data_IF_146955206694
#
_entry.id   IF_146955206694
#
_cell.length_a   1.000
_cell.length_b   1.000
_cell.length_c   1.000
_cell.angle_alpha   90.00
_cell.angle_beta   90.00
_cell.angle_gamma   90.00
#
_symmetry.space_group_name_H-M   'P 1'
#
loop_
_entity.id
_entity.type
_entity.pdbx_description
1 polymer ?
2 non-polymer ?
3 non-polymer ?
4 water ?
#
# COMPACT_ATOMS: atom_id res chain seq x y z
N UNK A 21 -7.92 23.11 -9.27
CA UNK A 21 -6.57 22.83 -8.71
C UNK A 21 -6.30 21.33 -8.63
N UNK A 22 -5.15 20.92 -9.15
CA UNK A 22 -4.75 19.50 -9.14
C UNK A 22 -3.47 19.39 -8.32
N UNK A 23 -3.22 18.21 -7.76
CA UNK A 23 -2.01 17.99 -6.96
C UNK A 23 -1.71 16.51 -6.88
N UNK A 24 -0.52 16.19 -6.36
CA UNK A 24 -0.13 14.83 -6.01
C UNK A 24 0.16 14.84 -4.51
N UNK A 25 -0.38 13.87 -3.78
CA UNK A 25 -0.27 13.87 -2.33
C UNK A 25 1.06 13.26 -1.89
N UNK A 26 1.65 13.84 -0.86
CA UNK A 26 2.88 13.33 -0.26
C UNK A 26 2.69 13.19 1.24
N UNK A 27 2.97 12.01 1.77
CA UNK A 27 2.79 11.76 3.18
C UNK A 27 3.64 10.62 3.67
N UNK A 28 3.37 10.19 4.91
CA UNK A 28 4.14 9.13 5.54
C UNK A 28 3.22 8.15 6.24
N UNK A 29 3.67 6.90 6.25
CA UNK A 29 3.15 5.88 7.16
C UNK A 29 3.72 6.17 8.53
N UNK A 30 2.86 6.50 9.48
CA UNK A 30 3.29 7.04 10.78
C UNK A 30 3.59 5.90 11.73
N UNK A 31 4.87 5.76 12.08
CA UNK A 31 5.32 4.85 13.10
C UNK A 31 5.65 5.67 14.35
N UNK A 32 4.83 5.65 15.39
CA UNK A 32 5.09 6.53 16.54
C UNK A 32 6.50 6.36 17.09
N UNK A 33 7.16 7.49 17.36
CA UNK A 33 8.53 7.44 17.85
C UNK A 33 8.58 6.86 19.25
N UNK A 34 7.55 7.06 20.06
CA UNK A 34 7.52 6.59 21.44
C UNK A 34 6.69 5.32 21.50
N UNK A 35 7.35 4.19 21.25
CA UNK A 35 6.75 2.89 21.38
C UNK A 35 6.32 2.19 20.11
N UNK A 36 6.58 2.75 18.93
CA UNK A 36 6.14 2.10 17.71
C UNK A 36 4.64 1.87 17.83
N UNK A 37 4.11 0.77 17.27
CA UNK A 37 2.68 0.48 17.42
C UNK A 37 2.33 -0.10 18.78
N UNK A 38 3.30 -0.22 19.68
CA UNK A 38 3.01 -0.43 21.09
C UNK A 38 2.64 0.87 21.80
N UNK A 39 2.75 2.00 21.09
CA UNK A 39 2.29 3.29 21.58
C UNK A 39 0.90 3.20 22.19
N UNK A 40 0.01 2.43 21.55
CA UNK A 40 -1.38 2.44 21.95
C UNK A 40 -1.61 1.92 23.36
N UNK A 41 -0.67 1.13 23.89
CA UNK A 41 -0.78 0.61 25.24
C UNK A 41 -0.43 1.65 26.30
N UNK A 42 0.22 2.74 25.91
CA UNK A 42 0.58 3.82 26.84
C UNK A 42 0.78 5.10 26.04
N UNK A 43 -0.30 5.73 25.58
CA UNK A 43 -0.15 6.89 24.70
C UNK A 43 0.58 8.06 25.37
N UNK A 44 1.54 8.61 24.65
CA UNK A 44 2.27 9.83 25.04
C UNK A 44 1.85 10.87 24.01
N UNK A 45 0.86 11.68 24.35
CA UNK A 45 0.27 12.57 23.35
C UNK A 45 1.20 13.72 22.99
N UNK A 46 1.93 14.31 23.94
CA UNK A 46 2.95 15.30 23.53
C UNK A 46 3.92 14.75 22.50
N UNK A 47 4.28 13.47 22.59
CA UNK A 47 5.20 12.92 21.60
C UNK A 47 4.57 12.82 20.23
N UNK A 48 3.25 12.61 20.15
CA UNK A 48 2.57 12.58 18.87
C UNK A 48 2.52 13.97 18.26
N UNK A 49 2.21 14.98 19.07
CA UNK A 49 2.25 16.35 18.60
C UNK A 49 3.61 16.70 18.01
N UNK A 50 4.68 16.31 18.69
CA UNK A 50 6.03 16.59 18.20
C UNK A 50 6.33 15.80 16.93
N UNK A 51 5.99 14.50 16.93
CA UNK A 51 6.18 13.69 15.73
C UNK A 51 5.47 14.34 14.54
N UNK A 52 4.22 14.75 14.74
CA UNK A 52 3.43 15.32 13.66
C UNK A 52 3.95 16.68 13.20
N UNK A 53 4.43 17.49 14.15
CA UNK A 53 5.03 18.75 13.79
C UNK A 53 6.22 18.54 12.86
N UNK A 54 7.09 17.58 13.20
CA UNK A 54 8.28 17.35 12.39
C UNK A 54 7.92 16.76 11.03
N UNK A 55 6.92 15.88 10.99
CA UNK A 55 6.45 15.33 9.72
C UNK A 55 5.89 16.46 8.84
N UNK A 56 5.05 17.32 9.42
CA UNK A 56 4.51 18.43 8.64
C UNK A 56 5.62 19.30 8.09
N UNK A 57 6.69 19.50 8.87
CA UNK A 57 7.77 20.39 8.46
C UNK A 57 8.59 19.82 7.30
N UNK A 58 8.46 18.53 6.99
CA UNK A 58 8.99 17.97 5.77
C UNK A 58 8.18 18.36 4.54
N UNK A 59 7.06 19.05 4.73
CA UNK A 59 6.17 19.34 3.62
C UNK A 59 5.17 18.25 3.33
N UNK A 60 4.83 17.44 4.32
CA UNK A 60 3.86 16.37 4.14
C UNK A 60 2.44 16.91 4.27
N UNK A 61 1.51 16.33 3.52
CA UNK A 61 0.11 16.71 3.60
C UNK A 61 -0.77 15.65 4.22
N UNK A 62 -0.24 14.47 4.53
CA UNK A 62 -1.07 13.44 5.16
C UNK A 62 -0.21 12.41 5.88
N UNK A 63 -0.88 11.66 6.76
CA UNK A 63 -0.32 10.49 7.41
C UNK A 63 -1.29 9.33 7.25
N UNK A 64 -0.74 8.12 7.24
CA UNK A 64 -1.48 6.87 7.35
C UNK A 64 -1.19 6.30 8.74
N UNK A 65 -2.24 5.95 9.48
CA UNK A 65 -2.07 5.53 10.85
C UNK A 65 -2.72 4.19 11.10
N UNK A 66 -2.17 3.49 12.10
CA UNK A 66 -2.41 2.06 12.33
C UNK A 66 -2.75 1.73 13.77
N UNK A 67 -4.04 1.71 14.12
CA UNK A 67 -4.44 1.08 15.39
C UNK A 67 -4.21 -0.42 15.34
N UNK A 68 -4.23 -1.06 16.51
CA UNK A 68 -3.93 -2.48 16.66
C UNK A 68 -5.18 -3.22 17.13
N UNK A 69 -5.52 -4.29 16.41
CA UNK A 69 -6.85 -4.91 16.51
C UNK A 69 -7.12 -5.51 17.87
N UNK A 70 -6.21 -6.27 18.49
CA UNK A 70 -6.51 -6.82 19.83
C UNK A 70 -6.75 -5.76 20.89
N UNK A 71 -6.35 -4.51 20.67
CA UNK A 71 -6.65 -3.45 21.63
C UNK A 71 -7.98 -2.79 21.33
N UNK A 72 -8.36 -2.72 20.04
CA UNK A 72 -9.65 -2.14 19.65
C UNK A 72 -10.80 -3.07 19.98
N UNK A 73 -10.61 -4.39 19.82
CA UNK A 73 -11.70 -5.36 19.88
C UNK A 73 -11.20 -6.62 20.58
N UNK A 74 -10.94 -6.52 21.89
CA UNK A 74 -10.31 -7.64 22.61
C UNK A 74 -11.20 -8.85 22.78
N UNK A 75 -12.51 -8.67 22.67
CA UNK A 75 -13.51 -9.72 22.64
C UNK A 75 -14.37 -9.41 21.42
N UNK A 76 -14.93 -10.45 20.80
CA UNK A 76 -15.66 -10.27 19.56
C UNK A 76 -16.73 -9.19 19.69
N UNK A 77 -17.40 -9.12 20.84
CA UNK A 77 -18.47 -8.15 21.08
C UNK A 77 -18.15 -7.22 22.23
N UNK A 78 -16.87 -6.85 22.39
CA UNK A 78 -16.45 -5.86 23.36
C UNK A 78 -15.47 -4.94 22.63
N UNK A 79 -15.98 -3.83 22.13
CA UNK A 79 -15.16 -2.84 21.45
C UNK A 79 -14.69 -1.83 22.48
N UNK A 80 -13.40 -1.59 22.50
CA UNK A 80 -12.75 -0.76 23.52
C UNK A 80 -12.89 0.69 23.07
N UNK A 81 -13.86 1.39 23.66
CA UNK A 81 -14.16 2.73 23.18
C UNK A 81 -13.03 3.71 23.47
N UNK A 82 -12.23 3.44 24.51
CA UNK A 82 -11.06 4.28 24.75
C UNK A 82 -10.03 4.13 23.63
N UNK A 83 -9.88 2.91 23.10
CA UNK A 83 -8.96 2.71 21.98
C UNK A 83 -9.45 3.47 20.75
N UNK A 84 -10.77 3.48 20.51
CA UNK A 84 -11.32 4.25 19.41
C UNK A 84 -11.04 5.73 19.64
N UNK A 85 -11.26 6.21 20.86
CA UNK A 85 -11.00 7.61 21.18
C UNK A 85 -9.53 7.96 20.94
N UNK A 86 -8.62 7.02 21.23
CA UNK A 86 -7.21 7.28 20.99
C UNK A 86 -6.90 7.41 19.50
N UNK A 87 -7.52 6.57 18.67
CA UNK A 87 -7.35 6.74 17.23
C UNK A 87 -7.86 8.12 16.80
N UNK A 88 -9.04 8.50 17.29
CA UNK A 88 -9.59 9.81 16.94
C UNK A 88 -8.65 10.93 17.38
N UNK A 89 -8.05 10.79 18.56
CA UNK A 89 -7.13 11.81 19.04
C UNK A 89 -5.92 11.93 18.13
N UNK A 90 -5.38 10.81 17.67
CA UNK A 90 -4.23 10.85 16.80
C UNK A 90 -4.56 11.55 15.48
N UNK A 91 -5.74 11.23 14.94
CA UNK A 91 -6.24 11.92 13.76
C UNK A 91 -6.39 13.41 14.04
N UNK A 92 -7.00 13.74 15.19
CA UNK A 92 -7.20 15.13 15.56
C UNK A 92 -5.87 15.88 15.60
N UNK A 93 -4.83 15.27 16.14
CA UNK A 93 -3.53 15.92 16.25
C UNK A 93 -2.91 16.12 14.87
N UNK A 94 -2.99 15.11 14.00
CA UNK A 94 -2.54 15.30 12.63
C UNK A 94 -3.18 16.52 12.01
N UNK A 95 -4.49 16.67 12.19
CA UNK A 95 -5.19 17.83 11.63
C UNK A 95 -4.74 19.13 12.25
N UNK A 96 -4.52 19.15 13.57
CA UNK A 96 -4.03 20.35 14.22
C UNK A 96 -2.66 20.73 13.70
N UNK A 97 -1.88 19.74 13.27
CA UNK A 97 -0.56 19.97 12.72
C UNK A 97 -0.58 20.10 11.20
N UNK A 98 -1.75 20.31 10.61
CA UNK A 98 -1.86 20.72 9.22
C UNK A 98 -2.01 19.62 8.20
N UNK A 99 -2.36 18.41 8.62
CA UNK A 99 -2.37 17.27 7.71
C UNK A 99 -3.66 16.46 7.75
N UNK A 100 -3.94 15.79 6.64
CA UNK A 100 -5.01 14.81 6.57
C UNK A 100 -4.54 13.48 7.16
N UNK A 101 -5.50 12.66 7.54
CA UNK A 101 -5.20 11.34 8.09
C UNK A 101 -6.05 10.28 7.39
N UNK A 102 -5.40 9.18 7.03
CA UNK A 102 -6.03 7.96 6.53
C UNK A 102 -5.76 6.87 7.55
N UNK A 103 -6.77 6.08 7.88
CA UNK A 103 -6.67 5.09 8.97
C UNK A 103 -6.89 3.69 8.40
N UNK A 104 -6.02 2.75 8.79
CA UNK A 104 -6.21 1.34 8.47
C UNK A 104 -6.90 0.68 9.66
N UNK A 105 -7.98 -0.08 9.42
CA UNK A 105 -8.80 -0.52 10.54
C UNK A 105 -8.21 -1.75 11.26
N UNK A 106 -7.85 -2.81 10.51
CA UNK A 106 -7.50 -4.11 11.10
C UNK A 106 -6.02 -4.45 10.92
N UNK A 107 -5.23 -4.22 11.98
CA UNK A 107 -3.86 -4.71 12.07
C UNK A 107 -3.84 -5.68 13.24
N UNK A 108 -3.86 -7.00 12.99
CA UNK A 108 -3.68 -7.60 11.69
C UNK A 108 -2.22 -7.98 11.52
N UNK A 109 -1.52 -7.29 10.62
CA UNK A 109 -0.14 -7.61 10.33
C UNK A 109 0.67 -6.33 10.19
N UNK A 110 1.77 -6.23 10.94
CA UNK A 110 2.71 -5.12 10.83
C UNK A 110 4.15 -5.62 10.97
N UNK A 111 4.94 -5.40 9.94
CA UNK A 111 6.40 -5.56 9.98
C UNK A 111 6.82 -6.90 10.57
N UNK A 112 6.22 -7.98 10.06
CA UNK A 112 6.50 -9.38 10.34
C UNK A 112 5.67 -9.94 11.50
N UNK A 113 4.97 -9.09 12.25
CA UNK A 113 4.22 -9.52 13.43
C UNK A 113 2.72 -9.56 13.14
N UNK A 114 2.08 -10.65 13.52
CA UNK A 114 0.62 -10.76 13.49
C UNK A 114 0.06 -10.33 14.85
N UNK A 115 -0.96 -9.48 14.82
CA UNK A 115 -1.69 -9.04 16.01
C UNK A 115 -3.15 -9.47 15.83
N UNK A 116 -3.49 -10.64 16.32
CA UNK A 116 -4.86 -11.09 16.27
C UNK A 116 -5.49 -11.07 17.65
N UNK A 117 -6.75 -10.69 17.76
CA UNK A 117 -7.46 -10.87 19.03
C UNK A 117 -7.52 -12.34 19.42
N UNK A 118 -7.61 -12.57 20.73
CA UNK A 118 -7.60 -13.94 21.27
C UNK A 118 -8.80 -14.75 20.81
N UNK A 119 -9.87 -14.09 20.36
CA UNK A 119 -11.07 -14.78 19.90
C UNK A 119 -10.95 -15.28 18.46
N UNK A 120 -9.77 -15.14 17.84
CA UNK A 120 -9.52 -15.70 16.51
C UNK A 120 -8.34 -16.67 16.47
N UNK A 121 -7.78 -17.05 17.63
CA UNK A 121 -6.57 -17.87 17.65
C UNK A 121 -6.75 -19.11 18.50
N UNK A 122 -5.93 -20.13 18.21
CA UNK A 122 -5.78 -21.38 18.93
C UNK A 122 -7.12 -22.01 19.29
N UNK A 123 -7.49 -22.02 20.58
CA UNK A 123 -8.74 -22.64 20.98
C UNK A 123 -9.95 -21.98 20.31
N UNK A 124 -9.80 -20.72 19.89
CA UNK A 124 -10.82 -19.95 19.20
C UNK A 124 -10.45 -19.66 17.75
N UNK A 125 -9.58 -20.47 17.16
CA UNK A 125 -9.12 -20.20 15.81
C UNK A 125 -10.31 -19.97 14.90
N UNK A 126 -10.28 -18.86 14.18
CA UNK A 126 -11.38 -18.48 13.32
C UNK A 126 -10.88 -17.96 11.99
N UNK A 127 -11.82 -17.70 11.10
CA UNK A 127 -11.52 -17.26 9.75
C UNK A 127 -12.17 -15.90 9.57
N UNK A 128 -11.34 -14.85 9.48
CA UNK A 128 -11.86 -13.49 9.46
C UNK A 128 -12.57 -13.16 8.16
N UNK A 129 -12.36 -13.99 7.13
CA UNK A 129 -13.01 -13.76 5.85
C UNK A 129 -14.32 -14.51 5.70
N UNK A 130 -14.47 -15.66 6.37
CA UNK A 130 -15.55 -16.60 6.11
C UNK A 130 -16.54 -16.75 7.25
N UNK A 131 -16.13 -16.55 8.49
CA UNK A 131 -17.02 -16.83 9.62
C UNK A 131 -18.01 -15.67 9.79
N UNK A 132 -19.30 -15.99 9.79
CA UNK A 132 -20.31 -14.92 9.85
C UNK A 132 -20.15 -14.08 11.10
N UNK A 133 -19.87 -14.69 12.25
CA UNK A 133 -19.75 -13.90 13.47
C UNK A 133 -18.55 -12.98 13.42
N UNK A 134 -17.42 -13.44 12.87
CA UNK A 134 -16.25 -12.58 12.73
C UNK A 134 -16.54 -11.44 11.77
N UNK A 135 -17.21 -11.73 10.65
CA UNK A 135 -17.52 -10.69 9.68
C UNK A 135 -18.46 -9.66 10.30
N UNK A 136 -19.47 -10.10 11.04
CA UNK A 136 -20.35 -9.16 11.71
C UNK A 136 -19.57 -8.28 12.68
N UNK A 137 -18.64 -8.89 13.42
CA UNK A 137 -17.84 -8.12 14.38
C UNK A 137 -16.92 -7.14 13.67
N UNK A 138 -16.36 -7.53 12.53
CA UNK A 138 -15.54 -6.61 11.75
C UNK A 138 -16.37 -5.42 11.30
N UNK A 139 -17.56 -5.69 10.77
CA UNK A 139 -18.41 -4.59 10.33
C UNK A 139 -18.78 -3.68 11.47
N UNK A 140 -19.07 -4.25 12.63
CA UNK A 140 -19.38 -3.43 13.80
C UNK A 140 -18.22 -2.53 14.18
N UNK A 141 -16.99 -3.05 14.17
CA UNK A 141 -15.82 -2.23 14.49
C UNK A 141 -15.63 -1.13 13.44
N UNK A 142 -15.72 -1.47 12.15
CA UNK A 142 -15.59 -0.44 11.12
C UNK A 142 -16.63 0.66 11.36
N UNK A 143 -17.88 0.28 11.60
CA UNK A 143 -18.93 1.27 11.78
C UNK A 143 -18.68 2.14 13.00
N UNK A 144 -18.25 1.54 14.10
CA UNK A 144 -18.02 2.32 15.32
C UNK A 144 -16.84 3.27 15.16
N UNK A 145 -15.74 2.75 14.62
CA UNK A 145 -14.56 3.58 14.38
C UNK A 145 -14.87 4.67 13.36
N UNK A 146 -15.50 4.30 12.24
CA UNK A 146 -15.84 5.28 11.22
C UNK A 146 -16.75 6.37 11.77
N UNK A 147 -17.74 5.99 12.58
CA UNK A 147 -18.67 6.98 13.09
C UNK A 147 -18.00 8.03 13.95
N UNK A 148 -16.94 7.64 14.66
CA UNK A 148 -16.16 8.60 15.44
C UNK A 148 -15.23 9.40 14.55
N UNK A 149 -14.51 8.72 13.65
CA UNK A 149 -13.50 9.42 12.85
C UNK A 149 -14.15 10.38 11.85
N UNK A 150 -15.36 10.07 11.37
CA UNK A 150 -16.06 10.97 10.46
C UNK A 150 -16.30 12.33 11.07
N UNK A 151 -16.25 12.45 12.40
CA UNK A 151 -16.44 13.74 13.07
C UNK A 151 -15.19 14.60 13.05
N UNK A 152 -14.06 14.09 12.55
CA UNK A 152 -12.82 14.86 12.50
C UNK A 152 -12.62 15.41 11.10
N UNK A 153 -12.51 16.74 10.92
CA UNK A 153 -12.30 17.27 9.57
C UNK A 153 -11.07 16.74 8.86
N UNK A 154 -10.03 16.34 9.61
CA UNK A 154 -8.81 15.87 8.98
C UNK A 154 -8.91 14.43 8.47
N UNK A 155 -9.93 13.70 8.91
CA UNK A 155 -10.08 12.30 8.51
C UNK A 155 -10.57 12.22 7.07
N UNK A 156 -9.82 11.52 6.23
CA UNK A 156 -10.17 11.41 4.83
C UNK A 156 -10.77 10.06 4.46
N UNK A 157 -10.54 9.02 5.23
CA UNK A 157 -11.07 7.72 4.91
C UNK A 157 -10.24 6.61 5.48
N UNK A 158 -10.62 5.39 5.12
CA UNK A 158 -10.00 4.24 5.75
C UNK A 158 -9.70 3.14 4.74
N UNK A 159 -8.67 2.38 5.07
CA UNK A 159 -8.32 1.14 4.39
C UNK A 159 -8.73 0.03 5.35
N UNK A 160 -9.30 -1.05 4.82
CA UNK A 160 -9.81 -2.09 5.73
C UNK A 160 -8.73 -2.60 6.67
N UNK A 161 -7.52 -2.79 6.17
CA UNK A 161 -6.41 -3.22 7.02
C UNK A 161 -5.18 -3.46 6.17
N UNK A 162 -4.03 -3.43 6.83
CA UNK A 162 -2.77 -3.51 6.09
C UNK A 162 -2.53 -4.92 5.59
N UNK A 163 -2.46 -5.11 4.27
CA UNK A 163 -1.99 -6.36 3.69
C UNK A 163 -2.70 -7.59 4.26
N UNK A 164 -4.03 -7.48 4.39
CA UNK A 164 -4.76 -8.56 5.05
C UNK A 164 -4.74 -9.85 4.25
N UNK A 165 -4.43 -9.78 2.96
CA UNK A 165 -4.32 -11.00 2.17
C UNK A 165 -3.24 -11.93 2.69
N UNK A 166 -2.30 -11.44 3.49
CA UNK A 166 -1.25 -12.32 4.01
C UNK A 166 -1.79 -13.38 4.95
N UNK A 167 -3.01 -13.20 5.47
CA UNK A 167 -3.65 -14.23 6.28
C UNK A 167 -4.30 -15.34 5.46
N UNK A 168 -4.47 -15.15 4.15
CA UNK A 168 -5.42 -15.93 3.38
C UNK A 168 -4.81 -17.09 2.60
N UNK A 169 -3.50 -17.30 2.67
CA UNK A 169 -2.85 -18.20 1.73
C UNK A 169 -1.52 -18.66 2.30
N UNK A 170 -0.96 -19.71 1.68
CA UNK A 170 0.41 -20.09 1.95
C UNK A 170 1.30 -18.88 1.68
N UNK A 171 2.39 -18.72 2.44
CA UNK A 171 2.90 -19.66 3.44
C UNK A 171 2.51 -19.29 4.87
N UNK A 172 1.39 -18.61 5.06
CA UNK A 172 1.02 -18.24 6.40
C UNK A 172 0.89 -19.50 7.26
N UNK A 173 1.48 -19.54 8.47
CA UNK A 173 1.49 -20.81 9.22
C UNK A 173 0.19 -21.14 9.92
N UNK A 174 -0.79 -20.26 9.94
CA UNK A 174 -2.10 -20.53 10.51
C UNK A 174 -3.13 -19.78 9.66
N UNK A 175 -3.22 -20.19 8.40
CA UNK A 175 -3.93 -19.39 7.42
C UNK A 175 -5.44 -19.47 7.62
N UNK A 176 -6.12 -18.52 6.98
CA UNK A 176 -7.57 -18.43 6.95
C UNK A 176 -7.98 -18.63 5.50
N UNK A 177 -8.17 -19.90 5.12
CA UNK A 177 -8.37 -20.25 3.73
C UNK A 177 -9.67 -19.67 3.20
N UNK A 178 -9.66 -19.24 1.95
CA UNK A 178 -10.82 -18.60 1.37
C UNK A 178 -10.74 -18.71 -0.16
N UNK A 179 -11.54 -17.91 -0.84
CA UNK A 179 -11.65 -18.00 -2.29
C UNK A 179 -11.93 -16.60 -2.83
N UNK A 180 -11.62 -16.41 -4.11
CA UNK A 180 -11.78 -15.09 -4.72
C UNK A 180 -13.24 -14.61 -4.66
N UNK A 181 -14.19 -15.51 -4.92
CA UNK A 181 -15.60 -15.12 -4.87
C UNK A 181 -16.01 -14.69 -3.48
N UNK A 182 -15.51 -15.38 -2.45
CA UNK A 182 -15.85 -14.97 -1.09
C UNK A 182 -15.21 -13.62 -0.76
N UNK A 183 -13.97 -13.40 -1.21
CA UNK A 183 -13.30 -12.13 -0.95
C UNK A 183 -14.00 -10.99 -1.68
N UNK A 184 -14.52 -11.23 -2.89
CA UNK A 184 -15.32 -10.21 -3.55
C UNK A 184 -16.43 -9.71 -2.63
N UNK A 185 -17.16 -10.64 -2.02
CA UNK A 185 -18.30 -10.27 -1.18
C UNK A 185 -17.85 -9.68 0.13
N UNK A 186 -16.78 -10.23 0.72
CA UNK A 186 -16.25 -9.73 1.99
C UNK A 186 -15.78 -8.30 1.85
N UNK A 187 -15.02 -8.01 0.80
CA UNK A 187 -14.58 -6.64 0.56
C UNK A 187 -15.77 -5.71 0.40
N UNK A 188 -16.72 -6.08 -0.46
CA UNK A 188 -17.85 -5.19 -0.70
C UNK A 188 -18.63 -4.93 0.58
N UNK A 189 -18.82 -5.97 1.40
CA UNK A 189 -19.60 -5.85 2.62
C UNK A 189 -18.97 -4.87 3.60
N UNK A 190 -17.64 -4.92 3.76
CA UNK A 190 -17.00 -4.01 4.70
C UNK A 190 -16.87 -2.60 4.12
N UNK A 191 -16.55 -2.49 2.83
CA UNK A 191 -16.40 -1.16 2.23
C UNK A 191 -17.70 -0.37 2.32
N UNK A 192 -18.84 -1.07 2.27
CA UNK A 192 -20.14 -0.41 2.29
C UNK A 192 -20.45 0.29 3.59
N UNK A 193 -19.68 0.04 4.65
CA UNK A 193 -19.88 0.74 5.90
C UNK A 193 -19.56 2.21 5.76
N UNK A 194 -18.65 2.57 4.87
CA UNK A 194 -18.19 3.95 4.71
C UNK A 194 -19.14 4.70 3.79
N UNK A 195 -19.43 5.96 4.14
CA UNK A 195 -20.15 6.85 3.23
C UNK A 195 -19.14 7.40 2.22
N UNK A 196 -19.07 6.78 1.06
CA UNK A 196 -18.05 7.11 0.07
C UNK A 196 -18.31 8.41 -0.66
N UNK A 197 -19.45 9.07 -0.41
CA UNK A 197 -19.60 10.44 -0.84
C UNK A 197 -18.76 11.39 0.00
N UNK A 198 -18.37 10.99 1.22
CA UNK A 198 -17.66 11.87 2.13
C UNK A 198 -16.24 11.42 2.44
N UNK A 199 -15.94 10.12 2.33
CA UNK A 199 -14.66 9.56 2.73
C UNK A 199 -14.31 8.41 1.81
N UNK A 200 -13.01 8.20 1.60
CA UNK A 200 -12.59 7.05 0.80
C UNK A 200 -12.70 5.77 1.60
N UNK A 201 -12.98 4.69 0.88
CA UNK A 201 -12.97 3.33 1.40
C UNK A 201 -12.04 2.53 0.49
N UNK A 202 -11.02 1.92 1.09
CA UNK A 202 -9.96 1.26 0.36
C UNK A 202 -9.68 -0.11 0.96
N UNK A 203 -9.01 -0.95 0.19
CA UNK A 203 -8.43 -2.19 0.71
C UNK A 203 -7.00 -2.30 0.24
N UNK A 204 -6.20 -3.07 0.98
CA UNK A 204 -4.77 -3.17 0.76
C UNK A 204 -4.29 -4.60 0.79
N UNK A 205 -3.56 -4.98 -0.24
CA UNK A 205 -2.85 -6.25 -0.28
C UNK A 205 -1.36 -6.01 -0.47
N UNK A 206 -0.56 -6.96 -0.01
CA UNK A 206 0.83 -7.01 -0.42
C UNK A 206 0.90 -7.45 -1.88
N UNK A 207 2.12 -7.49 -2.43
CA UNK A 207 2.27 -7.71 -3.86
C UNK A 207 1.93 -9.13 -4.30
N UNK A 208 1.60 -10.02 -3.36
CA UNK A 208 1.02 -11.29 -3.75
C UNK A 208 -0.22 -11.13 -4.62
N UNK A 209 -0.97 -10.05 -4.42
CA UNK A 209 -2.16 -9.83 -5.25
C UNK A 209 -1.78 -9.74 -6.73
N UNK A 210 -0.62 -9.18 -7.04
CA UNK A 210 -0.19 -9.01 -8.42
C UNK A 210 0.61 -10.20 -8.94
N UNK A 211 1.27 -10.93 -8.07
CA UNK A 211 2.34 -11.81 -8.47
C UNK A 211 2.09 -13.29 -8.19
N UNK A 212 1.05 -13.64 -7.43
CA UNK A 212 0.85 -15.02 -7.03
C UNK A 212 -0.38 -15.62 -7.71
N UNK A 213 -0.18 -16.68 -8.48
CA UNK A 213 -1.31 -17.37 -9.07
C UNK A 213 -2.12 -18.10 -8.01
N UNK A 214 -3.42 -18.18 -8.24
CA UNK A 214 -4.36 -18.89 -7.38
C UNK A 214 -4.53 -18.25 -6.01
N UNK A 215 -4.07 -17.05 -5.83
CA UNK A 215 -4.25 -16.31 -4.58
C UNK A 215 -5.66 -15.71 -4.55
N UNK A 216 -6.37 -15.81 -3.42
CA UNK A 216 -7.79 -15.41 -3.43
C UNK A 216 -8.03 -13.91 -3.52
N UNK A 217 -7.04 -13.08 -3.23
CA UNK A 217 -7.12 -11.65 -3.53
C UNK A 217 -6.53 -11.44 -4.92
N UNK A 218 -7.22 -10.68 -5.75
CA UNK A 218 -6.93 -10.64 -7.18
C UNK A 218 -6.67 -9.25 -7.71
N UNK A 219 -5.99 -9.15 -8.85
CA UNK A 219 -5.83 -7.83 -9.51
C UNK A 219 -7.14 -7.10 -9.76
N UNK A 220 -8.17 -7.81 -10.22
CA UNK A 220 -9.44 -7.15 -10.49
C UNK A 220 -10.02 -6.52 -9.21
N UNK A 221 -9.94 -7.22 -8.08
CA UNK A 221 -10.41 -6.63 -6.83
C UNK A 221 -9.60 -5.40 -6.48
N UNK A 222 -8.27 -5.50 -6.58
CA UNK A 222 -7.41 -4.40 -6.16
C UNK A 222 -7.67 -3.16 -6.99
N UNK A 223 -7.98 -3.33 -8.28
CA UNK A 223 -8.08 -2.22 -9.21
C UNK A 223 -9.52 -1.79 -9.49
N UNK A 224 -10.49 -2.35 -8.76
CA UNK A 224 -11.88 -1.96 -8.97
C UNK A 224 -12.68 -1.81 -7.69
N UNK A 225 -12.39 -2.55 -6.63
CA UNK A 225 -13.13 -2.39 -5.38
C UNK A 225 -12.44 -1.36 -4.51
N UNK A 226 -13.22 -0.54 -3.84
CA UNK A 226 -12.69 0.60 -3.14
C UNK A 226 -12.41 1.73 -4.10
N UNK A 227 -12.07 2.91 -3.55
CA UNK A 227 -12.00 4.12 -4.35
C UNK A 227 -10.69 4.33 -5.08
N UNK A 228 -9.60 3.71 -4.63
CA UNK A 228 -8.31 3.87 -5.28
C UNK A 228 -7.56 2.56 -5.18
N UNK A 229 -6.71 2.28 -6.16
CA UNK A 229 -5.80 1.14 -6.02
C UNK A 229 -4.71 1.51 -5.04
N UNK A 230 -4.46 0.64 -4.07
CA UNK A 230 -3.32 0.82 -3.18
C UNK A 230 -2.21 -0.13 -3.62
N UNK A 231 -0.98 0.37 -3.65
CA UNK A 231 0.18 -0.46 -3.97
C UNK A 231 1.25 -0.25 -2.91
N UNK A 232 1.86 -1.34 -2.48
CA UNK A 232 2.94 -1.35 -1.50
C UNK A 232 4.16 -1.90 -2.24
N UNK A 233 5.12 -1.04 -2.55
CA UNK A 233 6.24 -1.41 -3.43
C UNK A 233 7.49 -1.66 -2.61
N UNK A 234 7.96 -2.92 -2.64
CA UNK A 234 9.07 -3.38 -1.80
C UNK A 234 10.05 -4.18 -2.62
N UNK A 235 11.23 -3.58 -2.88
CA UNK A 235 12.21 -4.17 -3.79
C UNK A 235 13.00 -5.32 -3.19
N UNK A 236 12.77 -5.65 -1.91
CA UNK A 236 13.31 -6.90 -1.37
C UNK A 236 12.55 -8.14 -1.86
N UNK A 237 11.57 -7.96 -2.73
CA UNK A 237 10.77 -9.06 -3.24
C UNK A 237 11.44 -9.83 -4.37
N UNK A 238 12.75 -9.68 -4.55
CA UNK A 238 13.47 -10.31 -5.62
C UNK A 238 13.95 -9.34 -6.68
N UNK A 239 13.41 -8.13 -6.70
CA UNK A 239 13.79 -7.18 -7.73
C UNK A 239 15.23 -6.70 -7.51
N UNK A 240 15.55 -6.23 -6.31
CA UNK A 240 16.93 -5.81 -6.05
C UNK A 240 17.89 -6.99 -6.17
N UNK A 241 17.48 -8.16 -5.66
CA UNK A 241 18.38 -9.31 -5.68
C UNK A 241 18.64 -9.79 -7.10
N UNK A 242 17.59 -9.85 -7.93
CA UNK A 242 17.73 -10.43 -9.25
C UNK A 242 18.34 -9.49 -10.27
N UNK A 243 18.04 -8.19 -10.17
CA UNK A 243 18.53 -7.22 -11.14
C UNK A 243 19.64 -6.34 -10.59
N UNK A 244 19.79 -6.24 -9.29
CA UNK A 244 20.83 -5.44 -8.67
C UNK A 244 20.23 -4.27 -7.92
N UNK A 245 20.81 -3.97 -6.77
CA UNK A 245 20.31 -2.86 -5.97
C UNK A 245 20.45 -1.54 -6.72
N UNK A 246 21.39 -1.44 -7.64
CA UNK A 246 21.70 -0.21 -8.37
C UNK A 246 21.20 -0.31 -9.80
N UNK A 247 20.19 -1.13 -10.03
CA UNK A 247 19.65 -1.32 -11.35
C UNK A 247 18.45 -0.41 -11.61
N UNK A 248 18.20 -0.18 -12.90
CA UNK A 248 16.99 0.53 -13.29
C UNK A 248 15.73 -0.22 -12.95
N UNK A 249 15.76 -1.54 -13.00
CA UNK A 249 14.57 -2.31 -12.60
C UNK A 249 14.22 -2.03 -11.15
N UNK A 250 15.24 -1.92 -10.29
CA UNK A 250 15.00 -1.64 -8.88
C UNK A 250 14.24 -0.33 -8.69
N UNK A 251 14.70 0.75 -9.33
CA UNK A 251 14.03 2.03 -9.14
C UNK A 251 12.74 2.17 -9.94
N UNK A 252 12.50 1.28 -10.90
CA UNK A 252 11.27 1.29 -11.68
C UNK A 252 10.15 0.47 -11.06
N UNK A 253 10.40 -0.22 -9.95
CA UNK A 253 9.43 -1.20 -9.47
C UNK A 253 8.11 -0.55 -9.10
N UNK A 254 8.14 0.62 -8.46
CA UNK A 254 6.89 1.25 -8.04
C UNK A 254 6.07 1.70 -9.25
N UNK A 255 6.73 2.31 -10.23
CA UNK A 255 6.06 2.65 -11.48
C UNK A 255 5.46 1.43 -12.14
N UNK A 256 6.21 0.32 -12.15
CA UNK A 256 5.72 -0.90 -12.77
C UNK A 256 4.42 -1.37 -12.12
N UNK A 257 4.39 -1.43 -10.79
CA UNK A 257 3.17 -1.88 -10.13
C UNK A 257 2.02 -0.93 -10.43
N UNK A 258 2.28 0.37 -10.48
CA UNK A 258 1.22 1.31 -10.81
C UNK A 258 0.65 1.03 -12.20
N UNK A 259 1.53 0.84 -13.19
CA UNK A 259 1.06 0.56 -14.53
C UNK A 259 0.39 -0.80 -14.63
N UNK A 260 0.92 -1.81 -13.93
CA UNK A 260 0.30 -3.12 -13.91
C UNK A 260 -1.13 -3.00 -13.41
N UNK A 261 -1.34 -2.24 -12.33
CA UNK A 261 -2.69 -2.13 -11.79
C UNK A 261 -3.65 -1.49 -12.79
N UNK A 262 -3.16 -0.56 -13.60
CA UNK A 262 -4.02 0.10 -14.58
C UNK A 262 -4.57 -0.89 -15.61
N UNK A 263 -3.85 -1.97 -15.89
CA UNK A 263 -4.36 -2.95 -16.83
C UNK A 263 -5.73 -3.47 -16.40
N UNK A 264 -5.96 -3.56 -15.09
CA UNK A 264 -7.15 -4.21 -14.55
C UNK A 264 -8.23 -3.24 -14.11
N UNK A 265 -7.94 -1.94 -14.03
CA UNK A 265 -8.93 -0.96 -13.61
C UNK A 265 -9.91 -0.71 -14.75
N UNK A 266 -11.20 -0.94 -14.50
CA UNK A 266 -12.19 -0.66 -15.52
C UNK A 266 -12.40 0.85 -15.70
N UNK A 267 -12.13 1.64 -14.68
CA UNK A 267 -12.28 3.08 -14.76
C UNK A 267 -10.92 3.65 -15.14
N UNK A 268 -10.75 4.23 -16.33
CA UNK A 268 -9.42 4.70 -16.75
C UNK A 268 -8.90 5.88 -15.95
N UNK A 269 -9.74 6.52 -15.14
CA UNK A 269 -9.35 7.63 -14.29
C UNK A 269 -9.11 7.21 -12.85
N UNK A 270 -9.15 5.91 -12.55
CA UNK A 270 -9.00 5.46 -11.16
C UNK A 270 -7.66 5.92 -10.59
N UNK A 271 -7.63 6.55 -9.42
CA UNK A 271 -6.35 6.93 -8.82
C UNK A 271 -5.58 5.71 -8.34
N UNK A 272 -4.26 5.80 -8.47
CA UNK A 272 -3.32 4.82 -7.91
C UNK A 272 -2.60 5.49 -6.75
N UNK A 273 -2.73 4.93 -5.55
CA UNK A 273 -2.04 5.42 -4.37
C UNK A 273 -0.85 4.50 -4.10
N UNK A 274 0.36 5.03 -4.27
CA UNK A 274 1.57 4.37 -3.79
C UNK A 274 1.56 4.54 -2.28
N UNK A 275 0.79 3.66 -1.63
CA UNK A 275 0.48 3.78 -0.20
C UNK A 275 1.64 3.35 0.68
N UNK A 276 2.54 2.52 0.17
CA UNK A 276 3.81 2.30 0.80
C UNK A 276 4.91 2.22 -0.24
N UNK A 277 6.01 2.91 0.04
CA UNK A 277 7.27 2.68 -0.67
C UNK A 277 8.36 3.00 0.34
N UNK A 278 9.32 2.08 0.48
CA UNK A 278 10.44 2.26 1.38
C UNK A 278 11.73 1.83 0.71
N UNK A 279 12.84 2.05 1.43
CA UNK A 279 14.19 1.80 0.90
C UNK A 279 14.84 0.74 1.77
N UNK A 280 14.54 -0.54 1.53
CA UNK A 280 14.90 -1.58 2.52
C UNK A 280 16.37 -1.96 2.48
N UNK A 281 17.01 -1.88 3.64
CA UNK A 281 18.45 -2.10 3.74
C UNK A 281 18.84 -3.56 3.86
N UNK A 282 17.90 -4.50 3.76
CA UNK A 282 18.29 -5.89 3.53
C UNK A 282 18.78 -6.10 2.10
N UNK A 283 18.46 -5.18 1.19
CA UNK A 283 18.93 -5.26 -0.19
C UNK A 283 19.62 -4.00 -0.67
N UNK A 284 19.36 -2.82 -0.09
CA UNK A 284 20.03 -1.58 -0.45
C UNK A 284 21.02 -1.18 0.62
N UNK A 285 22.03 -0.41 0.22
CA UNK A 285 22.96 0.17 1.18
C UNK A 285 22.39 1.48 1.72
N UNK A 286 22.70 1.76 2.99
CA UNK A 286 22.21 2.99 3.60
C UNK A 286 22.56 4.21 2.76
N UNK A 287 23.79 4.26 2.23
CA UNK A 287 24.18 5.45 1.48
C UNK A 287 23.41 5.62 0.19
N UNK A 288 22.77 4.57 -0.30
CA UNK A 288 22.04 4.71 -1.55
C UNK A 288 20.58 5.10 -1.36
N UNK A 289 20.08 5.12 -0.15
CA UNK A 289 18.63 5.26 0.01
C UNK A 289 18.12 6.62 -0.44
N UNK A 290 18.84 7.74 -0.28
CA UNK A 290 18.29 9.00 -0.80
C UNK A 290 18.14 8.98 -2.31
N UNK A 291 19.12 8.45 -3.03
CA UNK A 291 19.03 8.37 -4.48
C UNK A 291 17.95 7.39 -4.92
N UNK A 292 17.81 6.28 -4.22
CA UNK A 292 16.73 5.35 -4.50
C UNK A 292 15.38 6.03 -4.35
N UNK A 293 15.22 6.84 -3.31
CA UNK A 293 13.97 7.55 -3.07
C UNK A 293 13.67 8.51 -4.22
N UNK A 294 14.64 9.35 -4.58
CA UNK A 294 14.43 10.31 -5.65
C UNK A 294 14.12 9.61 -6.96
N UNK A 295 14.91 8.60 -7.33
CA UNK A 295 14.73 7.95 -8.62
C UNK A 295 13.41 7.17 -8.66
N UNK A 296 13.07 6.49 -7.58
CA UNK A 296 11.81 5.75 -7.53
C UNK A 296 10.63 6.68 -7.73
N UNK A 297 10.65 7.84 -7.09
CA UNK A 297 9.53 8.78 -7.19
C UNK A 297 9.49 9.42 -8.57
N UNK A 298 10.65 9.83 -9.10
CA UNK A 298 10.66 10.42 -10.43
C UNK A 298 10.11 9.44 -11.46
N UNK A 299 10.41 8.15 -11.31
CA UNK A 299 9.85 7.16 -12.21
C UNK A 299 8.35 6.97 -11.96
N UNK A 300 7.96 6.81 -10.69
CA UNK A 300 6.55 6.59 -10.39
C UNK A 300 5.68 7.72 -10.94
N UNK A 301 6.17 8.96 -10.90
CA UNK A 301 5.42 10.10 -11.39
C UNK A 301 5.19 10.05 -12.89
N UNK A 302 5.82 9.11 -13.60
CA UNK A 302 5.51 8.93 -15.01
C UNK A 302 4.15 8.29 -15.21
N UNK A 303 3.54 7.77 -14.16
CA UNK A 303 2.22 7.19 -14.26
C UNK A 303 1.16 8.28 -14.20
N UNK A 304 0.35 8.46 -15.25
CA UNK A 304 -0.63 9.55 -15.22
C UNK A 304 -1.67 9.44 -14.12
N UNK A 305 -1.88 8.24 -13.57
CA UNK A 305 -2.89 8.01 -12.55
C UNK A 305 -2.32 8.06 -11.14
N UNK A 306 -1.05 8.38 -10.97
CA UNK A 306 -0.46 8.40 -9.63
C UNK A 306 -1.07 9.54 -8.82
N UNK A 307 -1.73 9.18 -7.72
CA UNK A 307 -2.46 10.13 -6.88
C UNK A 307 -1.63 10.61 -5.71
N UNK A 308 -0.73 9.79 -5.21
CA UNK A 308 0.04 10.15 -4.03
C UNK A 308 1.09 9.11 -3.73
N UNK A 309 2.07 9.53 -2.92
CA UNK A 309 3.18 8.70 -2.47
C UNK A 309 3.25 8.83 -0.97
N UNK A 310 3.27 7.70 -0.27
CA UNK A 310 3.32 7.66 1.19
C UNK A 310 4.49 6.79 1.61
N UNK A 311 5.53 7.44 2.13
CA UNK A 311 6.77 6.74 2.41
C UNK A 311 6.59 5.81 3.62
N UNK A 312 7.17 4.62 3.55
CA UNK A 312 7.29 3.74 4.71
C UNK A 312 8.73 3.89 5.20
N UNK A 313 8.97 4.57 6.34
CA UNK A 313 7.98 5.05 7.28
C UNK A 313 8.48 6.35 7.89
N UNK A 314 7.70 6.96 8.79
CA UNK A 314 8.11 8.26 9.32
C UNK A 314 9.33 8.13 10.21
N UNK A 315 9.33 7.17 11.14
CA UNK A 315 10.32 7.10 12.20
C UNK A 315 10.92 5.69 12.29
N UNK A 316 12.25 5.64 12.44
CA UNK A 316 12.93 4.38 12.70
C UNK A 316 12.29 3.66 13.88
N UNK A 317 12.38 2.33 13.87
CA UNK A 317 11.89 1.54 14.99
C UNK A 317 12.96 1.49 16.06
N UNK A 318 12.58 1.81 17.30
CA UNK A 318 13.50 1.82 18.43
C UNK A 318 14.40 0.59 18.44
N UNK A 319 15.71 0.84 18.58
CA UNK A 319 16.68 -0.24 18.59
C UNK A 319 16.54 -1.17 19.80
N UNK A 320 15.80 -0.74 20.81
CA UNK A 320 15.56 -1.60 21.97
C UNK A 320 14.58 -2.73 21.67
N UNK A 321 13.83 -2.63 20.59
CA UNK A 321 12.88 -3.69 20.24
C UNK A 321 13.55 -4.78 19.44
N UNK A 322 13.17 -6.02 19.73
CA UNK A 322 13.81 -7.19 19.15
C UNK A 322 12.87 -7.95 18.22
N UNK A 323 13.46 -8.92 17.52
CA UNK A 323 12.80 -9.86 16.63
C UNK A 323 12.32 -9.24 15.33
N UNK A 324 12.53 -7.95 15.11
CA UNK A 324 12.29 -7.41 13.79
C UNK A 324 13.40 -7.85 12.86
N UNK A 325 13.09 -8.19 11.61
CA UNK A 325 14.15 -8.22 10.59
C UNK A 325 14.95 -6.94 10.68
N UNK A 326 16.27 -7.02 10.77
CA UNK A 326 17.05 -5.81 11.13
C UNK A 326 16.76 -4.58 10.29
N UNK A 327 16.59 -4.72 8.98
CA UNK A 327 16.35 -3.55 8.14
C UNK A 327 15.11 -2.78 8.55
N UNK A 328 14.14 -3.42 9.22
CA UNK A 328 12.91 -2.72 9.59
C UNK A 328 13.22 -1.51 10.45
N UNK A 329 14.27 -1.59 11.26
CA UNK A 329 14.54 -0.50 12.18
C UNK A 329 14.90 0.79 11.46
N UNK A 330 15.50 0.69 10.26
CA UNK A 330 16.13 1.81 9.57
C UNK A 330 15.25 2.41 8.47
N UNK A 331 13.99 1.97 8.37
CA UNK A 331 13.11 2.42 7.29
C UNK A 331 12.57 3.82 7.48
N UNK A 332 12.88 4.49 8.58
CA UNK A 332 12.35 5.82 8.81
C UNK A 332 13.00 6.90 7.97
N UNK A 333 12.26 8.02 7.87
CA UNK A 333 12.80 9.28 7.40
C UNK A 333 13.46 10.05 8.53
N UNK A 334 13.04 9.79 9.76
CA UNK A 334 13.65 10.31 10.98
C UNK A 334 14.25 9.14 11.74
N UNK A 335 15.35 9.37 12.43
CA UNK A 335 15.98 8.32 13.23
C UNK A 335 15.20 8.14 14.53
N UNK A 336 15.66 7.18 15.35
CA UNK A 336 14.96 6.82 16.58
C UNK A 336 15.06 7.88 17.66
N UNK A 337 15.82 8.95 17.43
CA UNK A 337 15.84 10.09 18.33
C UNK A 337 15.12 11.30 17.75
N UNK A 338 14.43 11.12 16.63
CA UNK A 338 13.58 12.13 16.07
C UNK A 338 14.23 13.06 15.08
N UNK A 339 15.47 12.80 14.68
CA UNK A 339 16.20 13.71 13.82
C UNK A 339 16.18 13.27 12.37
N UNK A 340 16.05 14.25 11.47
CA UNK A 340 15.86 13.94 10.07
C UNK A 340 17.07 13.22 9.51
N UNK A 341 16.83 12.24 8.67
CA UNK A 341 17.86 11.49 7.98
C UNK A 341 18.00 12.00 6.55
N UNK A 342 19.11 11.66 5.88
CA UNK A 342 19.27 12.09 4.49
C UNK A 342 18.09 11.73 3.60
N UNK A 343 17.51 10.54 3.78
CA UNK A 343 16.37 10.17 2.96
C UNK A 343 15.16 11.06 3.24
N UNK A 344 15.01 11.54 4.47
CA UNK A 344 13.95 12.48 4.78
C UNK A 344 14.08 13.77 4.00
N UNK A 345 15.31 14.28 3.90
CA UNK A 345 15.54 15.47 3.08
C UNK A 345 15.23 15.19 1.62
N UNK A 346 15.57 14.00 1.12
CA UNK A 346 15.27 13.66 -0.27
C UNK A 346 13.77 13.60 -0.50
N UNK A 347 13.02 12.97 0.41
CA UNK A 347 11.58 12.88 0.23
C UNK A 347 10.93 14.24 0.28
N UNK A 348 11.40 15.13 1.17
CA UNK A 348 10.90 16.49 1.21
C UNK A 348 11.13 17.18 -0.13
N UNK A 349 12.32 16.98 -0.72
CA UNK A 349 12.61 17.58 -2.01
C UNK A 349 11.67 17.06 -3.09
N UNK A 350 11.36 15.79 -3.04
CA UNK A 350 10.48 15.21 -4.06
C UNK A 350 9.06 15.73 -3.90
N UNK A 351 8.59 15.88 -2.67
CA UNK A 351 7.26 16.45 -2.45
C UNK A 351 7.20 17.86 -3.01
N UNK A 352 8.24 18.65 -2.77
CA UNK A 352 8.26 20.02 -3.30
C UNK A 352 8.25 20.02 -4.82
N UNK A 353 8.96 19.09 -5.45
CA UNK A 353 9.04 19.07 -6.90
C UNK A 353 7.74 18.59 -7.55
N UNK A 354 7.04 17.63 -6.92
CA UNK A 354 5.95 16.93 -7.58
C UNK A 354 4.55 17.25 -7.07
N UNK A 355 4.40 17.87 -5.90
CA UNK A 355 3.05 17.96 -5.35
C UNK A 355 2.13 18.79 -6.25
N UNK A 356 2.67 19.80 -6.94
CA UNK A 356 1.88 20.67 -7.80
C UNK A 356 2.20 20.49 -9.28
N UNK A 357 3.00 19.50 -9.64
CA UNK A 357 3.35 19.31 -11.03
C UNK A 357 2.15 18.76 -11.79
N UNK A 358 1.92 19.19 -13.03
CA UNK A 358 0.87 18.55 -13.83
C UNK A 358 1.14 17.06 -14.02
N UNK A 359 0.07 16.28 -13.98
CA UNK A 359 0.19 14.84 -14.19
C UNK A 359 0.78 14.53 -15.56
N UNK A 360 1.50 13.42 -15.62
CA UNK A 360 2.05 12.93 -16.88
C UNK A 360 0.94 12.60 -17.86
N UNK A 361 1.31 12.52 -19.13
CA UNK A 361 0.39 12.21 -20.19
C UNK A 361 0.34 10.73 -20.50
N UNK A 362 0.04 10.42 -21.75
CA UNK A 362 -0.26 9.06 -22.17
C UNK A 362 0.95 8.18 -22.34
N UNK A 363 0.67 6.95 -22.78
CA UNK A 363 1.66 5.88 -22.89
C UNK A 363 1.64 5.34 -24.30
N UNK A 364 2.82 5.23 -24.91
CA UNK A 364 2.90 4.88 -26.32
C UNK A 364 2.79 3.39 -26.58
N UNK A 365 3.25 2.56 -25.63
CA UNK A 365 3.36 1.14 -25.84
C UNK A 365 2.71 0.42 -24.67
N UNK A 366 2.30 -0.83 -24.92
CA UNK A 366 1.78 -1.65 -23.84
C UNK A 366 2.16 -3.11 -24.05
N UNK A 367 2.48 -3.78 -22.94
CA UNK A 367 2.60 -5.23 -22.90
C UNK A 367 1.23 -5.82 -22.61
N UNK A 368 0.87 -6.86 -23.35
CA UNK A 368 -0.46 -7.46 -23.27
C UNK A 368 -0.43 -8.66 -22.32
N UNK A 369 -1.37 -8.67 -21.37
CA UNK A 369 -1.54 -9.73 -20.40
C UNK A 369 -2.81 -10.50 -20.74
N UNK A 370 -2.66 -11.77 -21.10
CA UNK A 370 -3.82 -12.62 -21.35
C UNK A 370 -4.57 -12.86 -20.05
N UNK A 371 -5.89 -12.69 -20.10
CA UNK A 371 -6.72 -12.79 -18.91
C UNK A 371 -7.75 -13.90 -19.05
N UNK A 372 -8.21 -14.39 -17.89
CA UNK A 372 -9.22 -15.43 -17.80
C UNK A 372 -10.60 -14.81 -17.89
N UNK A 373 -11.63 -15.63 -17.65
CA UNK A 373 -13.02 -15.19 -17.80
C UNK A 373 -13.41 -14.14 -16.77
N UNK A 374 -12.66 -14.01 -15.67
CA UNK A 374 -12.91 -13.00 -14.66
C UNK A 374 -12.09 -11.74 -14.86
N UNK A 375 -11.21 -11.71 -15.87
CA UNK A 375 -10.36 -10.57 -16.09
C UNK A 375 -9.04 -10.59 -15.35
N UNK A 376 -8.71 -11.66 -14.69
CA UNK A 376 -7.43 -11.80 -14.02
C UNK A 376 -6.43 -12.53 -14.89
N UNK A 377 -5.13 -12.32 -14.68
CA UNK A 377 -4.15 -12.97 -15.56
C UNK A 377 -4.27 -14.48 -15.54
N UNK A 378 -4.09 -15.08 -16.71
CA UNK A 378 -3.87 -16.52 -16.75
C UNK A 378 -2.60 -16.89 -15.99
N UNK A 379 -1.62 -15.98 -15.98
CA UNK A 379 -0.30 -16.25 -15.40
C UNK A 379 0.12 -15.00 -14.62
N UNK A 380 -0.31 -14.92 -13.37
CA UNK A 380 0.15 -13.83 -12.52
C UNK A 380 1.66 -13.92 -12.28
N UNK A 381 2.19 -15.14 -12.20
CA UNK A 381 3.61 -15.28 -11.91
C UNK A 381 4.48 -14.57 -12.93
N UNK A 382 4.07 -14.59 -14.20
CA UNK A 382 4.85 -13.91 -15.23
C UNK A 382 4.95 -12.41 -15.00
N UNK A 383 4.08 -11.85 -14.15
CA UNK A 383 4.10 -10.43 -13.83
C UNK A 383 5.08 -10.08 -12.72
N UNK A 384 5.61 -11.06 -12.00
CA UNK A 384 6.50 -10.78 -10.89
C UNK A 384 7.96 -10.69 -11.31
N UNK A 385 8.81 -10.35 -10.35
CA UNK A 385 10.25 -10.17 -10.65
C UNK A 385 10.87 -11.41 -11.28
N UNK A 386 11.50 -11.23 -12.43
CA UNK A 386 12.06 -12.32 -13.20
C UNK A 386 11.10 -12.92 -14.21
N UNK A 387 9.83 -12.51 -14.20
CA UNK A 387 8.84 -13.04 -15.12
C UNK A 387 8.88 -12.37 -16.47
N UNK A 388 8.19 -12.99 -17.43
CA UNK A 388 8.26 -12.52 -18.81
C UNK A 388 7.53 -11.19 -19.01
N UNK A 389 6.38 -11.00 -18.38
CA UNK A 389 5.69 -9.71 -18.49
C UNK A 389 6.53 -8.61 -17.85
N UNK A 390 7.02 -8.88 -16.64
CA UNK A 390 7.88 -7.95 -15.92
C UNK A 390 9.04 -7.51 -16.79
N UNK A 391 9.75 -8.47 -17.39
CA UNK A 391 10.96 -8.13 -18.14
C UNK A 391 10.64 -7.42 -19.46
N UNK A 392 9.55 -7.78 -20.14
CA UNK A 392 9.19 -7.04 -21.33
C UNK A 392 8.88 -5.58 -21.00
N UNK A 393 8.10 -5.36 -19.95
CA UNK A 393 7.82 -3.99 -19.53
C UNK A 393 9.11 -3.25 -19.20
N UNK A 394 10.01 -3.90 -18.45
CA UNK A 394 11.27 -3.27 -18.06
C UNK A 394 12.10 -2.88 -19.28
N UNK A 395 12.08 -3.71 -20.32
CA UNK A 395 12.86 -3.41 -21.52
C UNK A 395 12.29 -2.18 -22.23
N UNK A 396 10.97 -2.14 -22.42
CA UNK A 396 10.32 -0.99 -23.03
C UNK A 396 10.54 0.27 -22.20
N UNK A 397 10.50 0.14 -20.87
CA UNK A 397 10.80 1.27 -19.99
C UNK A 397 12.21 1.80 -20.24
N UNK A 398 13.20 0.90 -20.25
CA UNK A 398 14.59 1.32 -20.47
C UNK A 398 14.76 2.00 -21.83
N UNK A 399 13.98 1.58 -22.82
CA UNK A 399 14.08 2.15 -24.17
C UNK A 399 13.41 3.51 -24.27
N UNK A 400 12.64 3.92 -23.27
CA UNK A 400 11.93 5.17 -23.32
C UNK A 400 10.56 5.11 -23.97
N UNK A 401 9.97 3.92 -24.10
CA UNK A 401 8.69 3.78 -24.78
C UNK A 401 7.51 4.13 -23.90
N UNK A 402 7.74 4.50 -22.65
CA UNK A 402 6.69 4.84 -21.70
C UNK A 402 5.61 3.75 -21.68
N UNK A 403 5.99 2.49 -21.44
CA UNK A 403 5.00 1.43 -21.52
C UNK A 403 4.00 1.45 -20.39
N UNK A 404 2.80 1.01 -20.71
CA UNK A 404 1.84 0.56 -19.71
C UNK A 404 1.60 -0.94 -19.92
N UNK A 405 0.61 -1.47 -19.21
CA UNK A 405 0.17 -2.84 -19.38
C UNK A 405 -1.31 -2.83 -19.68
N UNK A 406 -1.73 -3.71 -20.59
CA UNK A 406 -3.15 -3.84 -20.91
C UNK A 406 -3.51 -5.32 -20.92
N UNK A 407 -4.78 -5.61 -20.68
CA UNK A 407 -5.24 -6.98 -20.83
C UNK A 407 -5.49 -7.30 -22.31
N UNK A 408 -5.62 -8.61 -22.57
CA UNK A 408 -5.98 -9.07 -23.92
C UNK A 408 -7.30 -8.49 -24.41
N UNK A 409 -8.25 -8.24 -23.51
CA UNK A 409 -9.50 -7.60 -23.91
C UNK A 409 -9.27 -6.15 -24.33
N UNK A 410 -8.52 -5.39 -23.52
CA UNK A 410 -8.23 -4.00 -23.89
C UNK A 410 -7.46 -3.93 -25.19
N UNK A 411 -6.58 -4.91 -25.43
CA UNK A 411 -5.78 -4.90 -26.65
C UNK A 411 -6.64 -5.04 -27.89
N UNK A 412 -7.88 -5.51 -27.76
CA UNK A 412 -8.82 -5.59 -28.88
C UNK A 412 -9.74 -4.38 -28.97
N UNK A 413 -9.57 -3.37 -28.12
CA UNK A 413 -10.49 -2.24 -28.00
C UNK A 413 -9.77 -0.97 -28.44
N UNK A 414 -9.95 -0.60 -29.70
CA UNK A 414 -9.24 0.54 -30.24
C UNK A 414 -9.53 1.83 -29.53
N UNK A 415 -10.77 1.99 -29.03
CA UNK A 415 -11.12 3.21 -28.31
C UNK A 415 -10.42 3.27 -26.96
N UNK A 416 -10.37 2.16 -26.23
CA UNK A 416 -9.65 2.15 -24.97
C UNK A 416 -8.17 2.43 -25.19
N UNK A 417 -7.58 1.85 -26.24
CA UNK A 417 -6.17 2.10 -26.54
C UNK A 417 -5.94 3.56 -26.89
N UNK A 418 -6.84 4.15 -27.69
CA UNK A 418 -6.73 5.56 -28.00
C UNK A 418 -6.74 6.42 -26.75
N UNK A 419 -7.64 6.12 -25.79
CA UNK A 419 -7.68 6.88 -24.55
C UNK A 419 -6.36 6.78 -23.80
N UNK A 420 -5.72 5.60 -23.82
CA UNK A 420 -4.43 5.46 -23.14
C UNK A 420 -3.30 6.10 -23.91
N UNK A 421 -3.46 6.30 -25.21
CA UNK A 421 -2.40 6.77 -26.08
C UNK A 421 -1.57 5.68 -26.71
N UNK A 422 -1.97 4.43 -26.58
CA UNK A 422 -1.13 3.30 -26.94
C UNK A 422 -1.23 3.04 -28.44
N UNK A 423 -0.10 3.07 -29.13
CA UNK A 423 -0.05 2.77 -30.56
C UNK A 423 0.79 1.55 -30.89
N UNK A 424 1.35 0.86 -29.89
CA UNK A 424 2.16 -0.33 -30.11
C UNK A 424 1.84 -1.33 -29.01
N UNK A 425 1.66 -2.58 -29.39
CA UNK A 425 1.37 -3.66 -28.45
C UNK A 425 2.45 -4.72 -28.56
N UNK A 426 2.83 -5.29 -27.42
CA UNK A 426 3.80 -6.39 -27.38
C UNK A 426 3.17 -7.57 -26.66
N UNK A 427 3.13 -8.72 -27.33
CA UNK A 427 2.55 -9.91 -26.73
C UNK A 427 3.61 -10.76 -26.04
N UNK A 428 3.17 -11.59 -25.10
CA UNK A 428 4.09 -12.40 -24.31
C UNK A 428 4.14 -13.79 -24.90
N UNK A 429 5.06 -13.99 -25.84
CA UNK A 429 5.00 -15.15 -26.72
C UNK A 429 5.42 -16.43 -26.04
N UNK A 430 6.31 -16.36 -25.06
CA UNK A 430 6.79 -17.55 -24.35
C UNK A 430 6.82 -17.24 -22.86
N UNK A 431 5.65 -17.25 -22.21
CA UNK A 431 5.59 -16.80 -20.80
C UNK A 431 6.42 -17.67 -19.87
N UNK A 432 6.92 -17.04 -18.82
CA UNK A 432 7.61 -17.76 -17.75
C UNK A 432 7.44 -16.99 -16.45
N UNK A 433 7.61 -17.72 -15.34
CA UNK A 433 7.26 -17.21 -14.04
C UNK A 433 8.32 -16.31 -13.43
N UNK A 434 8.02 -15.86 -12.20
CA UNK A 434 8.80 -14.85 -11.50
C UNK A 434 9.95 -15.50 -10.76
N UNK A 435 11.00 -15.81 -11.50
CA UNK A 435 12.07 -16.61 -10.93
C UNK A 435 12.77 -15.93 -9.75
N UNK A 436 12.78 -14.61 -9.68
CA UNK A 436 13.44 -13.93 -8.57
C UNK A 436 12.52 -13.69 -7.39
N UNK A 437 11.22 -13.65 -7.61
CA UNK A 437 10.27 -13.54 -6.50
C UNK A 437 10.25 -14.83 -5.71
N UNK A 438 10.15 -15.96 -6.42
CA UNK A 438 10.05 -17.26 -5.78
C UNK A 438 11.35 -17.64 -5.09
N UNK A 439 12.49 -17.20 -5.64
CA UNK A 439 13.77 -17.44 -4.99
C UNK A 439 13.84 -16.75 -3.64
N UNK A 440 13.10 -15.66 -3.47
CA UNK A 440 13.06 -14.97 -2.19
C UNK A 440 12.36 -15.84 -1.14
X LIG B 1 4.56 2.31 25.24
X LIG B 1 5.83 2.24 24.57
X LIG B 1 4.24 0.97 25.90
X LIG B 1 4.29 -0.08 24.93
X LIG B 1 3.78 2.57 24.53
X LIG B 1 4.60 3.10 26.00
X LIG B 1 6.03 3.09 24.18
X LIG B 1 3.24 1.02 26.35
X LIG B 1 4.96 0.77 26.69
X LIG B 1 4.05 -0.92 25.35
X LIG C 1 0.57 -13.28 0.24
X LIG C 1 1.13 -12.92 1.51
X LIG C 1 0.69 -14.78 0.03
X LIG C 1 0.14 -15.48 1.16
X LIG C 1 1.10 -12.75 -0.55
X LIG C 1 -0.48 -12.99 0.21
X LIG C 1 0.51 -12.35 1.99
X LIG C 1 1.75 -15.06 -0.09
X LIG C 1 0.16 -15.07 -0.87
X LIG C 1 0.20 -16.43 1.01
X LIG D 1 4.20 -2.55 6.02
X LIG D 1 2.97 -2.91 5.40
X LIG D 1 4.11 -2.94 7.50
X LIG D 1 3.87 -4.36 7.57
X LIG D 1 5.04 -3.06 5.55
X LIG D 1 4.38 -1.47 5.94
X LIG D 1 3.08 -2.85 4.44
X LIG D 1 5.05 -2.70 8.01
X LIG D 1 3.31 -2.40 7.99
X LIG D 1 3.15 -4.54 8.20
X LIG E 1 7.92 -3.97 5.24
X LIG E 1 8.92 -4.89 5.71
X LIG E 1 7.86 -2.75 6.15
X LIG E 1 7.63 -3.14 7.51
X LIG E 1 8.17 -3.66 4.22
X LIG E 1 6.95 -4.47 5.22
X LIG E 1 8.96 -5.65 5.11
X LIG E 1 7.05 -2.09 5.82
X LIG E 1 8.80 -2.19 6.08
X LIG E 1 7.68 -2.37 8.08
X LIG F 1 -3.34 -25.43 8.96
X LIG F 1 -3.72 -25.65 10.35
X LIG F 1 -3.36 -26.71 8.26
X LIG F 1 -4.26 -24.50 8.31
X LIG F 1 -1.99 -24.87 8.91
X LIG G 1 17.25 -8.76 17.40
X LIG G 1 18.25 -9.03 18.43
X LIG G 1 16.15 -9.69 17.55
X LIG G 1 16.80 -7.37 17.52
X LIG G 1 17.84 -8.96 16.08
X LIG H 1 -21.90 -14.44 -4.92
X LIG H 1 -21.37 -15.37 -3.91
X LIG H 1 -22.61 -13.35 -4.26
X LIG H 1 -22.82 -15.15 -5.79
X LIG H 1 -20.80 -13.90 -5.70
#
# INVERSE_FOLDING_TARGET
>A
XGSSHHHHHHSSGLVPRGSHMMRMRFGVNYTPSHGWFHFWLDPDWPSVKEDMRRIRNLGMDHVRVFPVWPYLQPNRTWINRKAIADVRRMVHIAGEQGMDAYVDVFQGHLSSFDFLPSWLVTWHRGNMFEDADAVKAEKTLVAELYGELAQEPAFRGLTLGNELNQFSDRPHPAKMATSSRRIDAWLADLLAVVDRRKHVALHSENDGVWYLDHHPFTPVQAANLGDMTTIHSWVFNGTAQGYGAMSGECTAHALYLAELSRAFARNPDRPVWLQEVGAPQNVLEAEQTPEFCRDTIAKAAQCPNLWGVTWWCSHDVDSRMSDFPPFEHALGLFDEHGNIKPIGRAFAEMAQEYRDKPAAGGNDAAVVIEVDENGNPLNRGACGPGGSIFERWMRLHAEGARPTLVTSATARDGEALRRLGVTRLETDDEPHGAKYYTAVSDSSFAELDAR
>B hetero
1 EDO C1 O1 C2 O2 H11 H12 HO1 H21 H22 HO2
>C hetero
1 EDO C1 O1 C2 O2 H11 H12 HO1 H21 H22 HO2
>D hetero
1 EDO C1 O1 C2 O2 H11 H12 HO1 H21 H22 HO2
>E hetero
1 EDO C1 O1 C2 O2 H11 H12 HO1 H21 H22 HO2
>F hetero
1 SO4 S O1 O2 O3 O4
>G hetero
1 SO4 S O1 O2 O3 O4
>H hetero
1 SO4 S O1 O2 O3 O4
#
